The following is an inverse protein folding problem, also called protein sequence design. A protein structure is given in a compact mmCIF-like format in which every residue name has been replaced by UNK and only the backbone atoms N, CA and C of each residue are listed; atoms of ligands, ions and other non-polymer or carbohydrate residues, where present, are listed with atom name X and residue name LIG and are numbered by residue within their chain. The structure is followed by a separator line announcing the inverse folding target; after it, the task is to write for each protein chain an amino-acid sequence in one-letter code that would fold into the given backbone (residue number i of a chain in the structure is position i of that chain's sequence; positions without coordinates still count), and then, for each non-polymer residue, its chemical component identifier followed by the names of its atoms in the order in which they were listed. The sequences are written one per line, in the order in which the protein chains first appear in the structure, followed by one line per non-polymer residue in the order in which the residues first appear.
data_IF_693778715230
#
_entry.id   IF_693778715230
#
_cell.length_a   1.000
_cell.length_b   1.000
_cell.length_c   1.000
_cell.angle_alpha   90.00
_cell.angle_beta   90.00
_cell.angle_gamma   90.00
#
_symmetry.space_group_name_H-M   'P 1'
#
loop_
_entity.id
_entity.type
_entity.pdbx_description
1 polymer ?
#
# COMPACT_ATOMS: atom_id res chain seq x y z
N UNK A 1 31.86 -22.22 28.03
CA UNK A 1 31.33 -22.89 26.29
C UNK A 1 30.43 -23.26 26.75
N UNK A 2 29.61 -23.16 27.97
CA UNK A 2 27.76 -23.54 28.03
C UNK A 2 27.01 -22.77 27.56
N UNK A 3 27.79 -20.80 27.56
CA UNK A 3 26.78 -19.95 26.74
C UNK A 3 26.43 -19.82 25.66
N UNK A 4 28.03 -20.25 24.67
CA UNK A 4 27.87 -20.16 23.28
C UNK A 4 27.16 -21.89 22.41
N UNK A 5 26.86 -22.68 23.22
CA UNK A 5 26.56 -24.12 23.04
C UNK A 5 24.69 -23.80 23.25
N UNK A 6 24.34 -22.99 24.58
CA UNK A 6 23.11 -22.60 24.62
C UNK A 6 22.43 -21.67 23.01
N UNK A 7 23.62 -20.53 22.12
CA UNK A 7 22.98 -20.42 21.78
C UNK A 7 23.19 -20.50 20.36
N UNK A 8 23.71 -21.84 19.92
CA UNK A 8 23.92 -22.67 18.93
C UNK A 8 22.08 -23.30 18.77
N UNK A 9 22.20 -23.96 19.69
CA UNK A 9 20.64 -24.72 19.91
C UNK A 9 19.67 -23.67 19.93
N UNK A 10 19.48 -22.62 20.11
CA UNK A 10 18.17 -21.77 20.41
C UNK A 10 18.37 -20.97 18.73
N UNK A 11 19.95 -20.71 17.73
CA UNK A 11 19.17 -20.64 16.34
C UNK A 11 18.86 -21.87 15.61
N UNK A 12 19.58 -22.99 15.96
CA UNK A 12 18.64 -24.03 15.03
C UNK A 12 17.56 -24.23 15.14
N UNK A 13 16.72 -24.40 16.80
CA UNK A 13 15.68 -24.38 16.94
C UNK A 13 14.46 -23.08 16.41
N UNK A 14 15.31 -22.04 16.57
CA UNK A 14 14.30 -21.28 15.56
C UNK A 14 14.39 -21.45 14.29
N UNK A 15 15.42 -21.87 13.95
CA UNK A 15 15.73 -22.65 12.30
C UNK A 15 14.40 -23.43 11.81
N UNK A 16 14.15 -23.72 12.59
CA UNK A 16 13.52 -25.38 12.33
C UNK A 16 12.16 -24.82 13.04
N UNK A 17 11.44 -24.25 13.57
CA UNK A 17 10.33 -23.51 13.71
C UNK A 17 10.16 -22.66 12.53
N UNK A 18 10.74 -21.71 11.95
CA UNK A 18 10.14 -20.97 10.62
C UNK A 18 10.15 -22.15 9.01
N UNK A 19 10.71 -23.22 9.54
CA UNK A 19 10.45 -24.20 8.34
C UNK A 19 8.84 -24.78 8.57
N UNK A 20 8.80 -25.58 9.85
CA UNK A 20 7.58 -25.90 10.10
C UNK A 20 6.52 -25.03 10.11
N UNK A 21 6.40 -23.37 10.54
CA UNK A 21 5.71 -22.82 10.34
C UNK A 21 5.72 -22.44 8.66
N UNK A 22 6.01 -22.65 7.91
CA UNK A 22 6.52 -22.61 6.47
C UNK A 22 5.15 -23.47 5.98
N UNK A 23 5.71 -24.80 6.20
CA UNK A 23 4.78 -26.10 5.73
C UNK A 23 3.48 -26.04 6.70
N UNK A 24 3.32 -25.73 8.27
CA UNK A 24 1.99 -26.20 8.24
C UNK A 24 0.85 -25.16 7.77
N UNK A 25 0.95 -23.70 7.10
CA UNK A 25 0.42 -23.06 6.75
C UNK A 25 -1.03 -23.10 6.99
N UNK A 26 -1.22 -22.55 8.44
CA UNK A 26 -2.84 -22.36 8.92
C UNK A 26 -4.19 -23.11 9.06
N UNK A 27 -3.99 -23.60 7.67
CA UNK A 27 -5.55 -24.28 6.76
C UNK A 27 -5.57 -25.45 6.77
N UNK A 28 -4.73 -26.25 7.44
CA UNK A 28 -4.53 -27.52 7.32
C UNK A 28 -3.98 -28.50 8.27
N UNK A 29 -4.27 -28.01 9.92
CA UNK A 29 -4.35 -28.72 10.99
C UNK A 29 -5.36 -29.64 11.95
N UNK A 30 -6.15 -30.44 10.96
CA UNK A 30 -7.32 -30.70 11.57
C UNK A 30 -6.85 -31.96 11.99
N UNK A 31 -6.33 -32.79 11.53
CA UNK A 31 -6.35 -34.80 12.34
C UNK A 31 -4.87 -34.57 11.62
N UNK A 32 -3.91 -35.75 12.48
CA UNK A 32 -2.49 -35.93 12.99
C UNK A 32 -2.03 -36.26 11.89
N UNK A 33 -2.66 -37.09 10.70
CA UNK A 33 -2.48 -37.70 9.37
C UNK A 33 -1.62 -36.70 8.93
N UNK A 34 -2.30 -35.50 8.80
CA UNK A 34 -2.35 -34.24 7.50
C UNK A 34 -0.81 -33.88 7.92
N UNK A 35 -0.97 -33.16 9.47
CA UNK A 35 0.35 -32.57 10.16
C UNK A 35 1.72 -33.79 9.78
N UNK A 36 1.59 -35.21 9.98
CA UNK A 36 2.48 -36.37 9.91
C UNK A 36 2.95 -36.30 8.67
N UNK A 37 1.86 -36.42 7.47
CA UNK A 37 2.96 -35.91 5.67
C UNK A 37 2.97 -34.79 5.40
N UNK A 38 3.14 -33.72 6.13
CA UNK A 38 3.73 -32.14 5.98
C UNK A 38 5.00 -32.00 6.86
N UNK A 39 5.01 -32.89 7.85
CA UNK A 39 6.22 -33.10 8.67
C UNK A 39 7.36 -34.29 8.32
N UNK A 40 6.71 -34.94 7.83
CA UNK A 40 7.49 -36.47 7.14
C UNK A 40 9.02 -35.74 6.48
N UNK A 41 9.82 -36.81 7.37
CA UNK A 41 11.31 -36.79 7.18
C UNK A 41 12.30 -35.15 7.80
N UNK A 42 11.55 -34.49 8.52
CA UNK A 42 12.17 -32.97 9.03
C UNK A 42 13.09 -33.62 10.09
N UNK A 43 12.52 -34.69 10.54
CA UNK A 43 13.72 -35.07 11.85
C UNK A 43 14.78 -36.43 11.58
N UNK A 44 14.59 -36.61 10.27
CA UNK A 44 15.20 -37.97 9.54
C UNK A 44 14.76 -38.76 10.46
N UNK A 45 15.18 -40.54 10.38
CA UNK A 45 15.20 -41.56 10.86
C UNK A 45 13.79 -41.89 12.05
N UNK A 46 13.55 -41.27 12.31
CA UNK A 46 13.07 -40.85 13.77
C UNK A 46 11.37 -40.52 13.47
N UNK A 47 10.27 -41.46 12.98
CA UNK A 47 8.80 -41.50 12.34
C UNK A 47 8.42 -41.11 14.24
N UNK A 48 8.62 -41.72 15.18
CA UNK A 48 8.21 -41.93 16.51
C UNK A 48 7.87 -40.25 16.59
N UNK A 49 8.54 -39.20 16.61
CA UNK A 49 9.11 -37.68 17.50
C UNK A 49 7.85 -37.09 16.49
N UNK A 50 7.82 -37.54 14.70
CA UNK A 50 7.18 -36.37 13.66
C UNK A 50 5.55 -37.01 13.69
N UNK A 51 5.60 -38.45 14.45
CA UNK A 51 3.84 -38.97 15.24
C UNK A 51 3.69 -38.22 16.30
N UNK A 52 4.33 -37.83 17.66
CA UNK A 52 3.75 -37.26 18.18
C UNK A 52 3.81 -36.05 18.36
N UNK A 53 4.61 -35.22 17.58
CA UNK A 53 4.88 -33.90 17.07
C UNK A 53 3.21 -33.08 16.49
N UNK A 54 2.73 -34.42 15.33
CA UNK A 54 1.82 -34.73 14.51
C UNK A 54 0.35 -34.53 15.10
N UNK A 55 0.16 -35.15 16.31
CA UNK A 55 -0.65 -35.21 17.31
C UNK A 55 -0.78 -33.93 18.47
N UNK A 56 -0.16 -33.92 19.03
CA UNK A 56 0.10 -32.57 19.45
C UNK A 56 -0.26 -31.70 18.67
N UNK A 57 -0.24 -30.89 17.30
CA UNK A 57 -0.53 -29.74 16.91
C UNK A 57 -1.72 -29.91 16.30
N UNK A 58 -1.85 -31.11 15.93
CA UNK A 58 -3.49 -30.70 15.65
C UNK A 58 -4.65 -30.82 16.77
N UNK A 59 -3.91 -31.48 17.98
CA UNK A 59 -4.66 -31.15 19.24
C UNK A 59 -4.75 -29.77 19.41
N UNK A 60 -3.92 -29.15 19.75
CA UNK A 60 -3.58 -27.40 19.99
C UNK A 60 -4.13 -26.81 19.07
N UNK A 61 -4.50 -26.91 17.52
CA UNK A 61 -5.29 -26.61 16.87
C UNK A 61 -6.47 -26.70 16.49
N UNK A 62 -7.09 -27.74 17.48
CA UNK A 62 -8.66 -27.91 18.20
C UNK A 62 -9.19 -27.16 18.28
N UNK A 63 -8.27 -26.90 19.58
CA UNK A 63 -8.50 -25.86 21.12
C UNK A 63 -8.42 -24.53 20.43
N UNK A 64 -8.43 -24.33 18.96
CA UNK A 64 -8.28 -22.73 18.84
C UNK A 64 -6.98 -21.95 19.26
N UNK A 65 -6.08 -22.85 20.16
CA UNK A 65 -4.72 -21.87 20.91
C UNK A 65 -4.02 -21.51 19.12
N UNK A 66 -4.26 -21.99 18.10
CA UNK A 66 -3.18 -21.79 16.95
C UNK A 66 -3.71 -20.93 16.07
N UNK A 67 -4.56 -20.31 15.70
CA UNK A 67 -5.28 -19.37 14.88
C UNK A 67 -4.26 -18.83 14.18
N UNK A 68 -3.31 -18.02 14.54
CA UNK A 68 -2.21 -16.71 13.66
C UNK A 68 -0.86 -17.73 13.80
N UNK A 69 0.08 -16.81 13.48
CA UNK A 69 1.56 -17.42 12.81
C UNK A 69 2.36 -17.41 14.48
N UNK A 70 1.39 -16.16 15.40
CA UNK A 70 2.25 -15.94 16.27
C UNK A 70 2.42 -16.51 17.36
N UNK A 71 0.77 -17.44 17.24
CA UNK A 71 0.44 -18.25 18.71
C UNK A 71 1.22 -19.72 17.97
N UNK A 72 1.06 -20.17 17.01
CA UNK A 72 1.63 -21.26 16.39
C UNK A 72 3.24 -21.29 16.49
N UNK A 73 4.24 -19.90 16.40
CA UNK A 73 5.42 -19.76 16.52
C UNK A 73 5.89 -19.75 17.88
N UNK A 74 5.11 -19.16 18.96
CA UNK A 74 5.63 -19.40 20.31
C UNK A 74 5.20 -20.59 20.70
N UNK A 75 4.32 -21.04 20.52
CA UNK A 75 3.77 -22.90 21.27
C UNK A 75 4.96 -23.50 20.64
N UNK A 76 5.92 -23.38 18.71
CA UNK A 76 6.59 -24.49 18.55
C UNK A 76 8.01 -24.53 19.51
N UNK A 77 8.17 -22.97 19.64
CA UNK A 77 9.10 -22.62 20.62
C UNK A 77 9.19 -22.88 21.84
N UNK A 78 7.87 -23.02 22.42
CA UNK A 78 8.03 -23.42 23.91
C UNK A 78 7.67 -25.32 23.97
N UNK A 79 7.34 -25.96 23.02
CA UNK A 79 7.18 -27.42 22.67
C UNK A 79 7.96 -28.09 23.38
N UNK A 80 7.81 -29.23 24.53
CA UNK A 80 8.75 -29.84 25.29
C UNK A 80 9.19 -30.83 24.13
N UNK A 81 8.90 -31.22 23.46
CA UNK A 81 9.66 -32.52 23.02
C UNK A 81 10.39 -32.20 21.72
N UNK A 82 9.71 -30.52 21.26
CA UNK A 82 11.01 -30.31 20.33
C UNK A 82 12.07 -30.08 21.33
N UNK A 83 11.93 -29.04 22.42
CA UNK A 83 12.85 -28.62 23.32
C UNK A 83 14.32 -29.74 23.70
N UNK A 84 13.56 -30.96 24.26
CA UNK A 84 14.23 -32.46 24.48
C UNK A 84 14.71 -32.51 23.10
N UNK A 85 14.09 -32.95 22.02
CA UNK A 85 15.00 -33.47 20.88
C UNK A 85 16.31 -32.50 21.17
N UNK A 86 15.67 -30.83 20.71
CA UNK A 86 17.21 -29.89 20.58
C UNK A 86 18.25 -30.29 21.33
N UNK A 87 17.91 -30.65 22.40
CA UNK A 87 18.93 -30.66 23.74
C UNK A 87 19.54 -31.92 23.85
N UNK A 88 19.13 -33.27 23.40
CA UNK A 88 19.74 -34.31 22.67
C UNK A 88 20.73 -34.26 21.43
N UNK A 89 19.77 -34.03 20.64
CA UNK A 89 20.55 -33.99 18.86
C UNK A 89 21.54 -32.37 18.63
N UNK A 90 22.60 -32.31 19.22
CA UNK A 90 23.62 -31.25 19.28
C UNK A 90 23.84 -30.33 17.91
N UNK A 91 23.28 -30.94 16.90
CA UNK A 91 23.34 -30.41 15.40
C UNK A 91 22.18 -31.15 14.58
N UNK A 92 21.20 -30.06 13.72
CA UNK A 92 20.76 -30.80 13.05
C UNK A 92 21.28 -30.68 11.61
N UNK A 93 21.34 -31.96 10.90
CA UNK A 93 21.96 -32.11 9.80
C UNK A 93 20.35 -32.01 9.08
N UNK A 94 20.13 -30.97 8.45
CA UNK A 94 18.38 -30.86 7.86
C UNK A 94 19.11 -31.03 6.59
N UNK A 95 18.31 -32.24 6.08
CA UNK A 95 18.78 -32.72 4.68
C UNK A 95 18.56 -31.56 3.51
N UNK A 96 19.69 -32.07 3.07
CA UNK A 96 20.40 -30.74 1.69
C UNK A 96 19.20 -30.80 0.77
N UNK A 97 18.29 -31.91 0.58
CA UNK A 97 16.94 -32.05 -0.37
C UNK A 97 16.35 -31.46 -0.24
N UNK A 98 16.19 -31.16 1.48
CA UNK A 98 14.63 -30.51 2.02
C UNK A 98 15.11 -29.09 1.59
N UNK A 99 16.83 -28.59 1.98
CA UNK A 99 16.22 -26.91 1.82
C UNK A 99 16.41 -27.09 0.54
N UNK A 100 17.00 -27.49 -0.30
CA UNK A 100 16.64 -27.14 -1.80
C UNK A 100 15.45 -27.28 -2.54
N UNK A 101 14.56 -28.07 -1.38
CA UNK A 101 12.97 -28.71 -2.14
C UNK A 101 12.16 -27.33 -1.73
N UNK A 102 12.52 -27.00 -0.47
CA UNK A 102 11.98 -25.75 0.60
C UNK A 102 12.12 -24.40 -0.57
N UNK A 103 13.49 -24.14 -0.80
CA UNK A 103 13.79 -23.08 -2.05
C UNK A 103 13.20 -23.18 -3.39
N UNK A 104 13.07 -24.51 -3.86
CA UNK A 104 12.25 -25.00 -4.92
C UNK A 104 10.25 -24.50 -4.43
N UNK A 105 9.52 -24.97 -3.26
CA UNK A 105 8.82 -25.19 -2.77
C UNK A 105 8.49 -22.94 -2.38
N UNK A 106 9.39 -22.63 -2.19
CA UNK A 106 9.35 -21.11 -2.17
C UNK A 106 9.17 -20.01 -3.33
N UNK A 107 9.65 -21.22 -3.99
CA UNK A 107 9.65 -20.36 -6.15
C UNK A 107 8.27 -20.97 -6.64
N UNK A 108 7.17 -21.49 -5.94
CA UNK A 108 5.66 -22.25 -5.99
C UNK A 108 5.08 -21.14 -5.87
N UNK A 109 5.00 -20.22 -4.55
CA UNK A 109 4.48 -19.52 -4.57
C UNK A 109 4.85 -17.60 -4.96
N UNK A 110 5.35 -17.41 -5.73
CA UNK A 110 6.00 -16.61 -6.77
C UNK A 110 4.29 -15.93 -7.25
N UNK A 111 4.59 -14.36 -6.97
CA UNK A 111 3.37 -14.29 -8.11
C UNK A 111 4.53 -13.79 -9.39
N UNK A 112 3.34 -14.06 -10.11
CA UNK A 112 3.85 -14.32 -11.70
C UNK A 112 4.63 -13.10 -12.20
N UNK A 113 5.86 -12.37 -11.54
CA UNK A 113 6.77 -11.35 -11.71
C UNK A 113 7.65 -11.43 -12.90
N UNK A 114 8.13 -10.66 -13.35
CA UNK A 114 9.12 -10.81 -14.60
C UNK A 114 10.16 -11.16 -13.90
N UNK A 115 11.18 -12.42 -14.56
CA UNK A 115 12.39 -13.14 -14.29
C UNK A 115 13.26 -12.18 -14.38
N UNK A 116 13.77 -11.43 -13.48
CA UNK A 116 15.13 -10.43 -13.47
C UNK A 116 15.98 -11.29 -12.09
N UNK A 117 16.86 -11.50 -12.69
CA UNK A 117 18.02 -12.54 -11.17
C UNK A 117 18.85 -11.29 -11.21
N UNK A 118 19.38 -10.35 -11.69
CA UNK A 118 20.77 -9.44 -11.53
C UNK A 118 20.17 -7.67 -12.26
N UNK A 119 21.40 -7.28 -11.99
CA UNK A 119 20.90 -5.74 -12.41
C UNK A 119 21.49 -5.24 -14.27
N UNK A 120 22.04 -6.36 -15.10
CA UNK A 120 22.07 -6.65 -16.15
C UNK A 120 20.86 -6.45 -17.02
N UNK A 121 19.82 -7.58 -16.54
CA UNK A 121 18.87 -8.03 -16.78
C UNK A 121 17.77 -6.70 -16.35
N UNK A 122 17.87 -6.35 -14.95
CA UNK A 122 17.06 -5.10 -14.82
C UNK A 122 17.17 -3.81 -15.60
N UNK A 123 18.55 -3.84 -15.80
CA UNK A 123 18.61 -2.71 -16.84
C UNK A 123 17.62 -2.83 -18.63
N UNK A 124 18.21 -4.10 -18.97
CA UNK A 124 17.44 -4.59 -20.45
C UNK A 124 15.81 -4.76 -20.22
N UNK A 125 14.99 -5.08 -18.83
CA UNK A 125 13.83 -5.27 -18.47
C UNK A 125 13.51 -3.41 -18.78
N UNK A 126 13.77 -2.68 -18.08
CA UNK A 126 13.49 -1.74 -17.89
C UNK A 126 14.20 -0.42 -19.42
N UNK A 127 14.27 -1.01 -20.37
CA UNK A 127 14.63 -0.27 -21.60
C UNK A 127 15.97 0.27 -22.03
N UNK A 128 17.34 -0.09 -20.61
CA UNK A 128 17.90 0.93 -20.49
C UNK A 128 19.28 0.51 -20.72
N UNK A 129 19.68 1.79 -21.70
CA UNK A 129 20.62 1.36 -23.21
C UNK A 129 22.31 0.65 -22.16
N UNK A 130 22.08 0.55 -20.67
CA UNK A 130 23.45 -0.15 -19.97
C UNK A 130 22.84 -0.17 -18.85
N UNK A 131 23.94 -0.78 -17.67
CA UNK A 131 23.62 -1.45 -16.22
C UNK A 131 24.31 0.11 -16.02
N UNK A 132 25.34 0.94 -16.42
CA UNK A 132 25.31 2.25 -16.26
C UNK A 132 24.54 3.34 -15.90
N UNK A 133 23.67 3.34 -16.89
CA UNK A 133 22.59 4.36 -16.37
C UNK A 133 21.44 4.11 -15.38
N UNK A 134 21.61 2.66 -15.00
CA UNK A 134 20.87 1.95 -13.61
C UNK A 134 21.55 2.39 -12.39
N UNK A 135 22.89 2.04 -12.67
CA UNK A 135 23.71 3.03 -11.55
C UNK A 135 23.50 4.27 -11.41
N UNK A 136 23.73 4.63 -12.77
CA UNK A 136 23.44 6.04 -12.09
C UNK A 136 22.37 7.06 -11.56
N UNK A 137 20.70 6.43 -12.22
CA UNK A 137 19.33 6.47 -11.43
C UNK A 137 19.77 6.06 -10.08
N UNK A 138 20.46 5.55 -9.54
CA UNK A 138 20.15 5.15 -7.90
C UNK A 138 21.23 5.37 -7.44
N UNK A 139 21.91 6.38 -7.78
CA UNK A 139 23.34 7.11 -7.25
C UNK A 139 22.85 7.55 -5.71
N UNK A 140 21.44 8.63 -5.84
CA UNK A 140 21.65 9.46 -5.29
C UNK A 140 21.02 8.19 -3.67
N UNK A 141 20.58 6.90 -3.88
CA UNK A 141 20.80 6.15 -2.77
C UNK A 141 21.85 5.85 -2.24
N UNK A 142 22.42 5.87 -3.05
CA UNK A 142 24.02 4.83 -2.60
C UNK A 142 25.26 5.68 -2.01
N UNK A 143 24.99 6.89 -2.24
CA UNK A 143 25.95 8.09 -2.08
C UNK A 143 25.25 8.98 -0.92
N UNK A 144 25.87 9.13 0.20
CA UNK A 144 25.54 10.59 1.36
C UNK A 144 25.51 11.96 0.52
N UNK A 145 26.47 12.18 -0.79
CA UNK A 145 27.18 13.42 -1.50
C UNK A 145 27.06 13.36 -2.44
N UNK A 146 26.20 13.90 -3.35
CA UNK A 146 26.16 13.97 -4.80
C UNK A 146 25.34 15.14 -5.32
N UNK A 147 25.46 15.16 -6.43
CA UNK A 147 25.18 16.76 -7.31
C UNK A 147 23.76 16.16 -8.08
N UNK A 148 23.88 14.63 -8.16
CA UNK A 148 22.60 13.82 -8.80
C UNK A 148 21.78 14.13 -8.43
N UNK A 149 20.69 14.77 -8.83
CA UNK A 149 19.23 14.44 -8.44
C UNK A 149 17.98 14.46 -9.36
N UNK A 150 17.65 13.20 -9.11
CA UNK A 150 16.49 12.93 -10.04
C UNK A 150 15.27 13.47 -9.83
N UNK A 151 14.65 14.00 -8.87
CA UNK A 151 13.61 14.52 -8.52
C UNK A 151 13.26 16.06 -8.41
N UNK A 152 12.61 17.17 -9.41
CA UNK A 152 12.06 18.40 -9.02
C UNK A 152 10.84 18.41 -8.54
N UNK A 153 11.23 19.29 -7.18
CA UNK A 153 10.32 19.65 -6.42
C UNK A 153 9.91 20.78 -6.01
N UNK A 154 8.10 20.83 -6.05
CA UNK A 154 7.49 21.89 -6.29
C UNK A 154 6.09 21.79 -4.62
N UNK A 155 6.17 22.67 -4.67
CA UNK A 155 4.86 23.12 -3.52
C UNK A 155 3.39 23.56 -3.81
N UNK A 156 2.17 23.23 -3.89
CA UNK A 156 1.55 23.35 -3.99
C UNK A 156 0.36 23.47 -3.26
N UNK A 157 -0.86 24.82 -3.01
CA UNK A 157 -1.10 24.39 -1.57
C UNK A 157 -1.82 23.78 -1.60
N UNK A 158 -2.70 23.42 -0.69
CA UNK A 158 -4.11 22.76 -0.36
C UNK A 158 -5.14 23.87 -0.47
N UNK A 159 -6.32 23.20 0.23
CA UNK A 159 -7.18 23.90 -0.11
C UNK A 159 -7.41 24.47 1.49
N UNK A 160 -6.72 23.86 2.44
CA UNK A 160 -6.66 24.36 3.80
C UNK A 160 -4.98 25.27 4.15
N UNK A 161 -4.53 25.94 3.20
CA UNK A 161 -3.33 26.69 2.75
C UNK A 161 -2.41 25.72 3.29
N UNK A 162 -2.25 24.67 3.62
CA UNK A 162 -0.73 24.28 3.87
C UNK A 162 -0.09 23.61 2.74
N UNK A 163 1.12 23.21 2.91
CA UNK A 163 1.40 23.06 1.24
C UNK A 163 1.49 21.55 1.14
N UNK A 164 1.27 21.37 -0.06
CA UNK A 164 1.93 19.91 -0.83
C UNK A 164 2.50 19.77 -1.55
N UNK A 165 4.20 19.12 -1.09
CA UNK A 165 5.09 18.83 -1.97
C UNK A 165 4.69 18.05 -2.94
N UNK A 166 5.26 18.39 -4.51
CA UNK A 166 4.72 17.20 -5.58
C UNK A 166 6.43 17.13 -5.74
N UNK A 167 6.89 15.94 -6.14
CA UNK A 167 8.46 15.00 -6.53
C UNK A 167 7.93 14.60 -7.65
N UNK A 168 8.26 15.48 -8.72
CA UNK A 168 8.75 15.17 -9.92
C UNK A 168 9.43 14.20 -10.43
N UNK A 169 9.81 13.00 -11.01
CA UNK A 169 10.92 12.39 -11.46
C UNK A 169 11.01 13.01 -13.09
N UNK A 170 12.62 13.21 -13.53
CA UNK A 170 13.38 13.21 -14.26
C UNK A 170 12.96 12.68 -15.63
N UNK A 171 13.09 13.13 -16.68
CA UNK A 171 12.17 12.27 -17.67
C UNK A 171 12.46 10.67 -17.97
N UNK A 172 13.71 10.13 -18.23
CA UNK A 172 14.56 9.10 -17.92
C UNK A 172 14.07 8.12 -16.74
N UNK A 173 13.75 8.68 -15.50
CA UNK A 173 13.67 8.07 -14.57
C UNK A 173 12.02 8.04 -14.59
N UNK A 174 11.35 8.50 -15.03
CA UNK A 174 9.52 8.61 -15.03
C UNK A 174 9.40 7.58 -16.33
N UNK A 175 10.20 7.48 -17.27
CA UNK A 175 9.99 5.97 -18.29
C UNK A 175 10.17 4.93 -17.58
N UNK A 176 11.28 4.77 -16.87
CA UNK A 176 11.46 3.73 -16.17
C UNK A 176 10.47 3.51 -15.12
N UNK A 177 9.91 4.20 -14.39
CA UNK A 177 8.73 4.15 -13.61
C UNK A 177 7.20 3.70 -14.36
N UNK A 178 7.55 4.16 -15.33
CA UNK A 178 5.90 3.91 -15.60
C UNK A 178 6.19 2.37 -16.66
N UNK A 179 7.24 1.81 -17.00
CA UNK A 179 7.63 0.58 -17.12
C UNK A 179 7.35 -0.29 -15.89
N UNK A 180 7.80 0.15 -14.75
CA UNK A 180 7.78 -0.72 -13.63
C UNK A 180 6.29 -0.78 -13.30
N UNK A 181 5.90 0.20 -13.51
CA UNK A 181 4.23 -0.02 -13.40
C UNK A 181 3.40 -0.42 -14.06
N UNK A 182 3.69 -0.50 -15.43
CA UNK A 182 2.78 -0.98 -16.02
C UNK A 182 3.06 -2.86 -16.45
N UNK A 183 4.74 -2.98 -16.43
CA UNK A 183 5.13 -4.57 -16.56
C UNK A 183 5.25 -5.52 -15.67
N UNK A 184 5.34 -5.22 -14.25
CA UNK A 184 5.92 -5.91 -13.04
C UNK A 184 4.79 -5.09 -12.09
N UNK A 185 4.62 -4.29 -11.47
CA UNK A 185 3.51 -4.12 -10.69
C UNK A 185 2.07 -4.35 -10.63
N UNK A 186 1.36 -4.77 -12.23
CA UNK A 186 0.33 -5.46 -11.84
C UNK A 186 0.36 -6.79 -11.80
N UNK A 187 1.56 -7.64 -11.60
CA UNK A 187 1.43 -8.83 -11.24
C UNK A 187 2.01 -8.81 -9.65
N UNK A 188 1.77 -7.97 -9.15
CA UNK A 188 1.75 -7.94 -6.92
C UNK A 188 0.37 -7.90 -6.96
N UNK A 189 -0.43 -8.74 -5.97
CA UNK A 189 -1.73 -8.44 -5.17
C UNK A 189 -1.76 -7.05 -4.99
N UNK A 190 -3.51 -6.89 -4.94
CA UNK A 190 -3.85 -5.65 -4.28
C UNK A 190 -5.04 -6.63 -3.32
N UNK A 191 -5.55 -5.88 -2.25
CA UNK A 191 -6.70 -6.20 -1.92
C UNK A 191 -8.13 -5.81 -2.43
N UNK A 192 -9.26 -6.16 -2.76
CA UNK A 192 -10.72 -5.76 -2.86
C UNK A 192 -11.09 -4.66 -2.37
N UNK A 193 -10.44 -4.31 -1.12
CA UNK A 193 -11.20 -3.00 -0.86
C UNK A 193 -10.45 -1.73 -1.15
N UNK A 194 -9.05 -2.35 -2.19
CA UNK A 194 -8.55 -1.18 -2.39
C UNK A 194 -9.17 -0.50 -3.87
N UNK A 195 -9.59 0.77 -3.80
CA UNK A 195 -10.59 1.24 -4.94
C UNK A 195 -9.49 2.09 -5.74
N UNK A 196 -8.73 2.74 -4.82
CA UNK A 196 -7.77 3.78 -5.21
C UNK A 196 -6.82 3.13 -6.45
N UNK A 197 -6.36 4.43 -7.38
CA UNK A 197 -5.48 4.26 -8.35
C UNK A 197 -5.52 2.56 -9.19
N UNK A 198 -6.47 2.11 -9.09
CA UNK A 198 -6.56 0.28 -9.84
C UNK A 198 -7.38 0.60 -10.84
N UNK A 199 -7.08 -0.01 -11.96
CA UNK A 199 -7.74 -0.23 -13.39
C UNK A 199 -9.05 -0.84 -13.18
N UNK A 200 -9.81 -0.20 -14.08
CA UNK A 200 -11.10 -0.24 -13.58
C UNK A 200 -12.29 -0.20 -12.22
N UNK A 201 -11.83 0.78 -11.58
CA UNK A 201 -12.23 1.06 -10.52
C UNK A 201 -12.14 2.87 -10.55
N UNK A 202 -13.30 3.37 -10.19
CA UNK A 202 -13.71 4.67 -9.87
C UNK A 202 -13.88 5.40 -8.19
N UNK A 203 -13.60 6.67 -8.62
CA UNK A 203 -14.11 7.05 -6.91
C UNK A 203 -15.92 6.96 -6.79
N UNK A 204 -16.66 6.75 -8.32
CA UNK A 204 -18.03 5.87 -8.23
C UNK A 204 -18.56 5.10 -7.58
N UNK A 205 -16.97 3.58 -8.14
CA UNK A 205 -17.33 2.53 -7.52
C UNK A 205 -16.99 2.26 -5.85
N UNK A 206 -16.20 3.31 -5.66
CA UNK A 206 -16.05 3.08 -3.90
C UNK A 206 -17.45 3.50 -2.87
N UNK A 207 -17.84 4.67 -3.93
CA UNK A 207 -19.05 5.57 -2.98
C UNK A 207 -20.33 4.74 -3.08
N UNK A 208 -20.22 3.85 -4.06
CA UNK A 208 -21.38 3.05 -4.32
C UNK A 208 -21.91 1.88 -3.36
N UNK A 209 -20.50 1.61 -2.89
CA UNK A 209 -20.61 0.83 -1.41
C UNK A 209 -21.23 1.19 -0.21
N UNK A 210 -21.17 2.56 -0.42
CA UNK A 210 -21.95 2.94 1.23
C UNK A 210 -23.19 3.95 0.74
N UNK A 211 -23.85 3.69 -0.06
CA UNK A 211 -25.19 4.11 -0.68
C UNK A 211 -26.01 3.85 0.48
N UNK A 212 -27.34 4.43 0.58
CA UNK A 212 -28.73 4.24 1.76
C UNK A 212 -28.33 3.83 3.17
N UNK A 213 -26.26 3.76 3.29
CA UNK A 213 -26.56 3.68 4.67
C UNK A 213 -27.11 4.05 5.72
N UNK A 214 -27.41 3.72 7.17
CA UNK A 214 -27.46 5.24 8.31
C UNK A 214 -26.23 5.40 9.12
N UNK A 215 -25.16 4.96 8.44
CA UNK A 215 -24.08 5.63 9.07
C UNK A 215 -23.06 5.62 7.97
N UNK A 216 -22.14 6.64 7.98
CA UNK A 216 -20.60 6.63 7.05
C UNK A 216 -19.58 7.07 8.19
N UNK A 217 -18.55 6.53 8.59
CA UNK A 217 -17.83 6.74 9.09
C UNK A 217 -16.19 6.86 8.06
N UNK A 218 -15.59 8.05 8.05
CA UNK A 218 -14.75 8.27 6.94
C UNK A 218 -13.37 8.31 8.26
N UNK A 219 -12.31 7.74 8.12
CA UNK A 219 -11.12 7.88 8.42
C UNK A 219 -10.14 8.72 7.32
N UNK A 220 -9.07 8.84 7.70
CA UNK A 220 -7.48 9.51 6.30
C UNK A 220 -6.44 8.88 7.76
N UNK A 221 -5.52 8.48 6.69
CA UNK A 221 -3.98 8.26 6.84
C UNK A 221 -3.29 9.66 6.97
N UNK A 222 -2.39 9.92 7.65
CA UNK A 222 -1.75 10.90 7.57
C UNK A 222 -0.79 10.23 6.87
N UNK A 223 -0.02 11.40 6.10
CA UNK A 223 1.11 11.12 5.37
C UNK A 223 1.65 9.74 4.71
N UNK A 224 0.17 9.29 3.82
CA UNK A 224 -0.04 8.35 3.44
C UNK A 224 1.24 7.24 2.65
N UNK A 225 1.89 8.38 1.12
CA UNK A 225 2.66 8.38 0.83
C UNK A 225 4.68 8.24 1.56
N UNK A 226 4.24 9.89 2.32
CA UNK A 226 5.66 9.57 3.07
C UNK A 226 5.49 8.71 4.08
N UNK A 227 5.41 8.17 4.91
CA UNK A 227 4.90 6.25 5.98
C UNK A 227 5.32 5.15 5.13
N UNK A 228 5.39 5.37 3.97
CA UNK A 228 5.77 4.20 2.85
C UNK A 228 7.32 4.22 2.66
N UNK A 229 8.18 4.02 3.61
CA UNK A 229 9.75 3.87 3.32
C UNK A 229 10.11 3.04 2.45
N UNK A 230 12.20 3.28 1.97
CA UNK A 230 12.29 2.68 1.07
C UNK A 230 12.59 0.68 1.70
N UNK A 231 13.27 0.82 3.00
CA UNK A 231 13.04 -0.84 3.76
C UNK A 231 11.65 -0.95 3.26
N UNK A 232 10.42 -0.91 3.34
CA UNK A 232 9.08 -1.43 3.01
C UNK A 232 8.77 -1.65 1.58
N UNK A 233 9.44 -0.61 0.42
CA UNK A 233 8.99 -0.88 -0.60
C UNK A 233 10.38 -2.48 -1.09
N UNK A 234 11.95 -1.77 -0.67
CA UNK A 234 12.65 -3.34 -0.86
C UNK A 234 11.95 -4.77 -0.65
N UNK A 235 11.51 -4.54 1.40
CA UNK A 235 10.70 -5.68 1.79
C UNK A 235 9.57 -6.31 0.41
N UNK A 236 8.18 -5.60 -0.19
CA UNK A 236 8.06 -5.68 -1.40
C UNK A 236 8.54 -6.37 -2.44
N UNK A 237 9.40 -5.90 -3.13
CA UNK A 237 10.00 -6.72 -4.17
C UNK A 237 10.69 -7.56 -3.59
N UNK A 238 11.40 -8.13 -2.57
CA UNK A 238 11.74 -8.77 -2.24
C UNK A 238 10.82 -10.27 -2.11
N UNK A 239 9.12 -10.49 -1.60
CA UNK A 239 8.24 -10.86 -1.08
C UNK A 239 7.71 -11.57 -2.28
N UNK A 240 8.21 -10.55 -3.39
CA UNK A 240 7.63 -11.03 -4.83
C UNK A 240 8.78 -12.07 -5.61
N UNK A 241 9.57 -12.05 -5.00
CA UNK A 241 10.99 -13.25 -5.53
C UNK A 241 11.86 -13.03 -6.21
N UNK A 242 12.25 -11.34 -6.10
CA UNK A 242 13.77 -10.71 -6.43
C UNK A 242 14.74 -11.24 -5.52
N UNK A 243 15.73 -10.66 -5.79
CA UNK A 243 16.98 -11.12 -5.17
C UNK A 243 17.14 -10.10 -4.32
N UNK A 244 17.55 -9.85 -3.45
CA UNK A 244 18.18 -8.74 -2.47
C UNK A 244 18.74 -7.37 -3.15
N UNK A 245 19.70 -8.07 -3.98
CA UNK A 245 20.25 -6.38 -4.81
C UNK A 245 19.21 -6.23 -5.63
N UNK A 246 18.43 -7.18 -6.92
CA UNK A 246 17.47 -6.41 -7.34
C UNK A 246 16.51 -5.72 -7.09
N UNK A 247 15.88 -6.16 -5.92
CA UNK A 247 14.84 -6.02 -5.10
C UNK A 247 15.47 -4.47 -4.51
N UNK A 248 16.07 -4.35 -3.23
CA UNK A 248 17.36 -2.59 -2.99
C UNK A 248 17.00 -1.57 -4.34
N UNK A 249 17.35 -2.43 -5.53
CA UNK A 249 17.38 -1.45 -7.15
C UNK A 249 16.10 -0.80 -7.30
N UNK A 250 15.88 -2.08 -7.45
CA UNK A 250 13.80 -1.49 -7.22
C UNK A 250 13.23 -0.38 -6.54
N UNK A 251 13.42 -0.77 -5.32
CA UNK A 251 13.47 0.24 -3.97
C UNK A 251 13.64 1.50 -4.64
N UNK A 252 14.83 1.89 -4.82
CA UNK A 252 16.07 2.91 -5.28
C UNK A 252 15.27 3.78 -6.22
N UNK A 253 14.63 2.79 -7.11
CA UNK A 253 14.06 3.70 -8.00
C UNK A 253 12.76 4.08 -8.14
N UNK A 254 11.83 3.76 -7.13
CA UNK A 254 10.52 4.11 -6.42
C UNK A 254 10.48 4.59 -5.74
N UNK A 255 11.52 4.93 -4.67
CA UNK A 255 11.44 5.93 -3.67
C UNK A 255 12.25 6.86 -4.17
N UNK A 256 12.25 8.24 -3.29
CA UNK A 256 12.70 9.38 -3.41
C UNK A 256 13.59 9.75 -2.04
N UNK A 257 15.14 9.69 -2.19
CA UNK A 257 15.68 10.01 -1.42
C UNK A 257 15.53 11.94 -0.72
N UNK A 258 15.27 10.94 0.77
CA UNK A 258 15.22 13.12 1.24
C UNK A 258 16.36 13.67 1.36
N UNK A 259 16.13 14.67 0.70
CA UNK A 259 17.45 15.44 0.81
C UNK A 259 17.70 15.71 2.21
N UNK A 260 18.90 16.42 2.94
CA UNK A 260 19.13 16.57 4.23
C UNK A 260 18.12 17.74 4.64
N UNK A 261 17.24 17.85 5.10
CA UNK A 261 17.14 19.22 5.61
C UNK A 261 18.08 19.84 5.59
N UNK A 262 17.65 21.85 5.46
CA UNK A 262 18.53 22.27 5.65
C UNK A 262 18.86 22.49 7.10
N UNK A 263 20.35 22.42 7.36
CA UNK A 263 20.83 22.26 8.82
C UNK A 263 20.30 23.25 9.67
N UNK A 264 18.61 24.09 9.70
CA UNK A 264 17.76 24.35 10.73
C UNK A 264 16.50 23.98 9.90
N UNK A 265 15.68 22.96 10.87
CA UNK A 265 14.76 22.87 11.42
C UNK A 265 14.38 21.69 11.56
N UNK A 266 14.06 21.61 12.91
CA UNK A 266 13.93 20.44 14.46
C UNK A 266 13.41 19.13 13.67
N UNK A 267 13.66 17.97 13.55
CA UNK A 267 13.57 16.55 12.99
C UNK A 267 12.08 16.44 13.37
N UNK A 268 11.35 15.33 12.85
CA UNK A 268 10.14 14.95 13.50
C UNK A 268 10.55 13.89 14.11
N UNK A 269 10.33 13.72 15.60
CA UNK A 269 10.95 13.34 16.16
C UNK A 269 10.84 11.20 15.73
N UNK A 270 11.69 10.86 15.20
CA UNK A 270 12.22 9.19 15.49
C UNK A 270 11.62 8.76 16.51
N UNK A 271 10.97 8.04 16.61
CA UNK A 271 10.74 7.33 18.29
C UNK A 271 11.97 6.28 18.09
N UNK A 272 13.31 6.58 19.25
CA UNK A 272 13.84 5.20 18.96
C UNK A 272 13.07 3.62 19.15
N UNK A 273 13.16 2.72 18.54
CA UNK A 273 12.92 1.29 18.76
C UNK A 273 14.56 0.81 19.07
N UNK A 274 14.84 0.90 20.33
CA UNK A 274 15.22 0.29 21.04
C UNK A 274 16.90 -0.48 21.47
N UNK A 275 17.54 0.02 22.06
CA UNK A 275 19.19 -0.22 22.14
C UNK A 275 19.11 -1.91 22.49
N UNK A 276 19.85 -2.11 21.20
CA UNK A 276 20.72 -3.82 21.65
C UNK A 276 21.60 -4.12 20.18
N UNK A 277 22.62 -4.60 20.17
CA UNK A 277 24.06 -4.71 19.81
C UNK A 277 24.30 -3.48 18.69
N UNK A 278 24.97 -2.64 19.09
CA UNK A 278 26.63 -2.49 18.51
C UNK A 278 27.24 -3.48 18.47
N UNK A 279 27.41 -4.16 17.70
CA UNK A 279 28.63 -5.40 17.23
C UNK A 279 28.87 -4.59 16.02
N UNK A 280 30.09 -4.62 15.47
CA UNK A 280 30.82 -4.28 14.75
C UNK A 280 30.61 -5.56 13.04
N UNK A 281 30.19 -5.44 12.39
CA UNK A 281 30.43 -5.93 11.07
C UNK A 281 30.32 -4.97 9.84
N UNK A 282 31.64 -4.79 9.09
CA UNK A 282 32.05 -3.80 8.04
C UNK A 282 31.23 -3.78 6.95
N UNK A 283 30.21 -3.63 6.99
CA UNK A 283 28.97 -3.62 5.60
C UNK A 283 27.69 -3.44 5.86
N UNK A 284 27.18 -1.97 5.68
CA UNK A 284 25.99 -1.62 5.30
C UNK A 284 26.17 -0.03 5.40
N UNK A 285 26.16 0.96 4.29
CA UNK A 285 26.42 2.27 4.09
C UNK A 285 24.56 2.33 4.28
N UNK A 286 24.88 3.76 5.48
CA UNK A 286 23.80 4.03 6.07
C UNK A 286 22.83 4.32 4.81
N UNK A 287 21.97 4.07 4.60
CA UNK A 287 20.93 4.46 3.66
C UNK A 287 20.08 5.76 3.91
N UNK A 288 20.07 6.98 3.10
CA UNK A 288 19.21 8.21 3.56
C UNK A 288 17.95 7.90 3.91
N UNK A 289 17.26 8.58 4.29
CA UNK A 289 15.64 7.98 4.60
C UNK A 289 15.16 8.44 3.44
N UNK A 290 14.26 7.86 2.43
CA UNK A 290 13.98 7.71 1.80
C UNK A 290 12.39 7.12 1.59
N UNK A 291 11.39 7.94 0.85
CA UNK A 291 9.96 7.35 0.96
C UNK A 291 9.13 7.29 -0.15
N UNK A 292 7.74 7.12 -0.65
CA UNK A 292 6.97 7.36 -1.73
C UNK A 292 7.11 8.67 -2.33
N UNK A 293 7.31 9.33 -3.38
CA UNK A 293 7.31 10.26 -3.73
C UNK A 293 5.98 10.66 -4.05
N UNK A 294 5.67 11.50 -3.94
CA UNK A 294 3.98 12.10 -4.39
C UNK A 294 4.02 13.12 -5.81
N UNK A 295 3.83 11.82 -6.78
CA UNK A 295 3.67 12.30 -8.20
C UNK A 295 4.54 11.05 -9.43
N UNK A 296 4.95 10.23 -8.82
CA UNK A 296 5.17 9.28 -9.86
C UNK A 296 4.58 8.25 -10.01
N UNK A 297 4.98 7.52 -11.45
CA UNK A 297 4.19 6.55 -11.77
C UNK A 297 4.01 5.32 -10.65
N UNK A 298 4.92 4.90 -10.20
CA UNK A 298 5.05 3.64 -9.46
C UNK A 298 4.31 3.84 -7.71
N UNK A 299 4.58 5.26 -7.32
CA UNK A 299 3.74 5.18 -6.26
C UNK A 299 2.88 4.96 -5.37
N UNK A 300 1.52 5.14 -6.47
CA UNK A 300 0.42 4.52 -6.42
C UNK A 300 0.21 3.14 -5.87
N UNK A 301 0.41 2.41 -7.15
CA UNK A 301 0.64 0.84 -7.09
C UNK A 301 1.12 0.29 -6.05
N UNK A 302 2.21 0.78 -5.40
CA UNK A 302 3.72 0.36 -4.56
C UNK A 302 2.84 0.52 -3.38
N UNK A 303 1.77 1.99 -3.02
CA UNK A 303 1.29 2.21 -1.79
C UNK A 303 -0.16 1.48 -1.48
N UNK A 304 -0.83 0.82 -2.54
CA UNK A 304 -1.95 -0.33 -2.55
C UNK A 304 -1.51 -1.42 -2.16
N UNK A 305 -0.33 -1.81 -2.77
CA UNK A 305 0.43 -3.22 -2.37
C UNK A 305 1.21 -3.37 -0.76
N UNK A 306 1.35 -2.25 -0.49
CA UNK A 306 2.13 -2.04 1.00
C UNK A 306 0.92 -2.20 2.27
N UNK A 307 -0.18 -1.53 1.44
CA UNK A 307 -1.43 -1.56 2.40
C UNK A 307 -2.16 -2.76 2.36
N UNK A 308 -1.73 -3.51 1.61
CA UNK A 308 -2.60 -5.19 1.77
C UNK A 308 -2.87 -6.00 3.10
N UNK A 309 -1.84 -5.70 3.86
CA UNK A 309 -2.02 -6.51 5.30
C UNK A 309 -3.08 -5.55 6.15
N UNK A 310 -2.88 -4.28 6.27
CA UNK A 310 -4.24 -3.66 6.73
C UNK A 310 -5.29 -3.50 6.00
N UNK A 311 -5.71 -3.88 4.82
CA UNK A 311 -6.80 -3.46 4.27
C UNK A 311 -7.31 -4.83 4.21
N UNK A 312 -6.79 -6.45 4.38
CA UNK A 312 -7.27 -7.56 5.05
C UNK A 312 -8.32 -7.39 6.63
N UNK A 313 -7.03 -6.43 7.50
CA UNK A 313 -7.74 -6.75 8.73
C UNK A 313 -8.64 -5.87 9.19
N UNK A 314 -8.54 -4.94 8.04
CA UNK A 314 -9.64 -3.89 8.21
C UNK A 314 -11.25 -4.43 7.75
N UNK A 315 -10.90 -4.75 6.64
CA UNK A 315 -12.28 -5.54 5.99
C UNK A 315 -12.74 -6.76 6.87
N UNK A 316 -11.52 -7.67 7.50
CA UNK A 316 -12.34 -8.36 8.61
C UNK A 316 -12.81 -8.02 10.04
N UNK A 317 -12.33 -7.00 10.42
CA UNK A 317 -13.13 -5.81 11.61
C UNK A 317 -14.66 -5.34 10.89
N UNK A 318 -14.34 -5.49 9.70
CA UNK A 318 -15.65 -4.45 9.25
C UNK A 318 -16.39 -5.40 8.97
N UNK A 319 -16.08 -6.92 8.38
CA UNK A 319 -17.55 -7.86 7.92
C UNK A 319 -18.09 -8.71 9.52
N UNK A 320 -17.16 -8.39 10.38
CA UNK A 320 -17.24 -9.04 11.89
C UNK A 320 -18.33 -7.64 12.27
N UNK A 321 -18.11 -6.26 12.14
CA UNK A 321 -19.33 -5.28 12.26
C UNK A 321 -20.27 -5.19 11.61
N UNK A 322 -20.29 -6.11 10.35
CA UNK A 322 -21.56 -5.71 9.60
C UNK A 322 -21.65 -4.85 8.97
N UNK A 323 -20.46 -4.20 8.40
CA UNK A 323 -19.82 -3.11 7.96
C UNK A 323 -19.45 -2.98 7.02
N UNK A 324 -19.79 -2.35 5.70
CA UNK A 324 -18.84 -2.72 4.09
C UNK A 324 -17.83 -1.37 4.29
N UNK A 325 -16.56 -1.86 3.92
CA UNK A 325 -15.57 -0.90 3.81
C UNK A 325 -15.01 -0.70 2.70
N UNK A 326 -14.33 0.53 2.08
CA UNK A 326 -13.17 0.18 1.27
C UNK A 326 -12.49 1.19 1.06
N UNK A 327 -11.40 1.54 0.71
CA UNK A 327 -9.57 1.86 0.71
C UNK A 327 -10.19 3.01 -0.62
N UNK A 328 -9.57 4.42 -0.42
CA UNK A 328 -9.30 4.88 -1.53
C UNK A 328 -8.21 5.74 -0.98
N UNK A 329 -6.63 4.95 -1.86
CA UNK A 329 -5.67 5.78 -1.18
C UNK A 329 -5.25 6.20 0.27
N UNK A 330 -5.62 7.46 1.16
CA UNK A 330 -5.11 7.47 2.18
C UNK A 330 -6.72 7.75 2.83
N UNK A 331 -7.89 7.72 2.30
CA UNK A 331 -9.33 7.39 2.59
C UNK A 331 -9.74 6.53 3.12
N UNK A 332 -9.61 6.12 4.16
CA UNK A 332 -10.52 4.92 4.55
C UNK A 332 -12.38 5.24 5.05
N UNK A 333 -12.91 4.08 4.29
CA UNK A 333 -14.62 4.40 4.38
C UNK A 333 -15.17 3.51 5.11
N UNK A 334 -15.53 3.36 6.15
CA UNK A 334 -16.67 2.35 6.36
C UNK A 334 -18.31 2.74 6.66
N UNK A 335 -19.20 1.86 5.95
CA UNK A 335 -20.46 2.42 6.73
C UNK A 335 -21.35 0.98 7.06
N UNK A 336 -22.48 1.71 8.27
CA UNK A 336 -23.31 0.74 9.05
C UNK A 336 -24.42 0.74 8.26
N UNK A 337 -25.55 -0.17 9.16
CA UNK A 337 -26.89 0.39 9.09
C UNK A 337 -27.63 0.19 10.29
N UNK A 338 -27.13 0.16 11.52
CA UNK A 338 -27.39 0.77 12.66
C UNK A 338 -26.73 0.81 13.64
N UNK A 339 -25.25 1.68 13.56
CA UNK A 339 -24.57 1.83 14.63
C UNK A 339 -25.03 2.49 15.96
N UNK A 340 -24.57 2.43 17.19
CA UNK A 340 -24.62 3.68 17.61
C UNK A 340 -23.55 4.39 18.08
N UNK A 341 -23.44 5.66 18.38
CA UNK A 341 -22.07 6.21 18.43
C UNK A 341 -21.34 5.86 19.15
N UNK A 342 -21.56 5.38 20.62
CA UNK A 342 -20.53 4.87 21.37
C UNK A 342 -19.50 3.79 20.52
N UNK A 343 -20.32 2.43 19.46
CA UNK A 343 -19.58 2.09 19.04
C UNK A 343 -19.04 2.15 17.60
N UNK A 344 -19.43 3.30 17.02
CA UNK A 344 -18.53 3.91 15.78
C UNK A 344 -17.69 4.36 16.46
N UNK A 345 -17.17 5.12 17.48
CA UNK A 345 -15.94 5.39 18.00
C UNK A 345 -14.94 4.61 18.62
N UNK A 346 -15.59 3.32 19.13
CA UNK A 346 -14.64 2.49 19.32
C UNK A 346 -14.01 1.51 18.14
N UNK A 347 -14.84 1.25 17.35
CA UNK A 347 -14.66 1.13 15.79
C UNK A 347 -13.45 1.49 15.37
N UNK A 348 -13.75 3.02 15.23
CA UNK A 348 -12.51 4.12 14.71
C UNK A 348 -11.36 4.07 15.64
N UNK A 349 -11.56 3.61 16.70
CA UNK A 349 -10.11 2.87 17.67
C UNK A 349 -9.52 1.45 17.40
N UNK A 350 -10.53 1.12 16.76
CA UNK A 350 -9.68 -0.68 16.39
C UNK A 350 -9.43 0.02 14.94
N UNK A 351 -9.40 0.56 14.58
CA UNK A 351 -8.92 0.77 12.85
C UNK A 351 -8.12 1.58 13.17
N UNK A 352 -7.57 2.40 14.02
CA UNK A 352 -6.59 3.36 14.16
C UNK A 352 -5.62 2.29 14.91
N UNK A 353 -5.94 1.61 15.88
CA UNK A 353 -5.10 0.44 16.46
C UNK A 353 -4.21 -0.23 15.05
N UNK A 354 -5.17 -1.15 14.34
CA UNK A 354 -4.97 -1.74 13.13
C UNK A 354 -3.80 -0.85 12.14
N UNK A 355 -4.21 0.34 12.25
CA UNK A 355 -3.30 1.14 11.11
C UNK A 355 -2.00 1.26 11.68
N UNK A 356 -1.92 1.59 12.95
CA UNK A 356 -0.75 2.00 13.88
C UNK A 356 -0.12 0.90 13.44
N UNK A 357 -0.53 -0.41 14.00
CA UNK A 357 0.20 -1.94 14.02
C UNK A 357 0.66 -2.24 12.38
N UNK A 358 0.14 -1.92 11.44
CA UNK A 358 0.58 -2.08 10.30
C UNK A 358 1.53 -0.76 9.70
N UNK A 359 1.72 0.04 10.46
CA UNK A 359 2.86 1.43 9.91
C UNK A 359 2.33 2.13 9.93
N UNK A 360 0.95 3.10 9.56
CA UNK A 360 0.32 4.05 9.20
C UNK A 360 -0.28 4.53 10.39
N UNK A 361 -0.12 5.92 9.92
CA UNK A 361 -0.49 6.67 11.12
C UNK A 361 -1.98 7.46 10.80
N UNK A 362 -2.87 7.69 11.84
CA UNK A 362 -4.28 8.72 11.68
C UNK A 362 -4.43 9.89 11.68
N UNK A 363 -5.20 10.49 10.90
CA UNK A 363 -4.79 11.91 10.70
C UNK A 363 -6.85 11.80 11.29
N UNK A 364 -6.64 11.57 13.33
CA UNK A 364 -7.95 12.17 14.13
C UNK A 364 -8.88 13.66 13.82
N UNK A 365 -7.98 14.83 13.04
CA UNK A 365 -8.51 15.71 12.77
C UNK A 365 -9.91 15.61 11.49
N UNK A 366 -9.22 14.85 10.53
CA UNK A 366 -10.13 14.48 9.25
C UNK A 366 -11.19 12.91 9.96
N UNK A 367 -11.03 13.00 10.99
CA UNK A 367 -12.26 11.78 10.59
C UNK A 367 -13.59 12.25 11.10
N UNK A 368 -14.77 11.76 10.52
CA UNK A 368 -15.66 12.27 10.61
C UNK A 368 -16.34 11.02 10.51
N UNK A 369 -17.73 10.96 11.57
CA UNK A 369 -19.02 10.19 11.71
C UNK A 369 -20.36 10.59 11.07
N UNK A 370 -20.73 10.29 9.65
CA UNK A 370 -21.83 11.05 9.20
C UNK A 370 -22.89 10.15 9.37
N UNK A 371 -24.26 10.39 10.47
CA UNK A 371 -25.71 9.72 10.26
C UNK A 371 -26.60 9.90 9.15
N UNK A 372 -27.98 9.44 8.90
CA UNK A 372 -28.69 9.46 7.79
C UNK A 372 -29.40 10.91 7.76
N UNK A 373 -29.66 11.28 8.63
CA UNK A 373 -30.18 12.83 9.10
C UNK A 373 -28.97 13.88 8.57
N UNK A 374 -27.92 13.78 8.70
CA UNK A 374 -26.99 14.78 8.01
C UNK A 374 -26.12 14.36 6.77
N UNK A 375 -25.49 15.12 5.81
CA UNK A 375 -24.98 14.76 4.80
C UNK A 375 -23.96 13.67 5.17
N UNK A 376 -23.94 12.70 3.90
CA UNK A 376 -23.08 12.00 4.30
C UNK A 376 -22.59 11.94 2.87
N UNK A 377 -21.00 12.10 3.28
CA UNK A 377 -20.09 12.17 1.80
C UNK A 377 -19.00 11.15 1.84
N UNK A 378 -18.81 10.63 0.47
CA UNK A 378 -17.62 10.05 -0.07
C UNK A 378 -17.26 10.05 -1.11
N UNK A 379 -15.73 10.56 -0.96
CA UNK A 379 -14.96 11.33 -2.28
C UNK A 379 -15.24 11.89 -3.14
N UNK A 380 -15.73 13.26 -2.31
CA UNK A 380 -16.64 14.42 -2.76
C UNK A 380 -18.10 14.25 -3.53
N UNK A 381 -18.96 12.95 -3.54
CA UNK A 381 -20.09 12.36 -3.89
C UNK A 381 -20.80 12.06 -2.34
N UNK A 382 -22.38 12.81 -2.55
CA UNK A 382 -23.47 12.23 -1.38
C UNK A 382 -24.21 10.97 -1.75
N UNK A 383 -23.51 10.00 -0.33
CA UNK A 383 -24.22 8.57 -0.05
C UNK A 383 -25.08 8.57 0.10
N UNK A 384 -26.38 9.40 0.90
CA UNK A 384 -27.43 9.20 1.59
C UNK A 384 -28.40 8.05 1.06
N UNK A 385 -28.55 8.43 0.19
CA UNK A 385 -30.28 7.69 -1.19
C UNK A 385 -29.34 7.03 -2.06
N UNK A 386 -29.12 8.01 -2.86
CA UNK A 386 -28.22 7.48 -4.18
C UNK A 386 -26.93 8.57 -4.46
N UNK A 387 -26.73 8.04 -5.42
CA UNK A 387 -25.02 8.50 -5.53
C UNK A 387 -25.77 10.12 -6.30
N UNK A 388 -25.05 11.52 -5.07
CA UNK A 388 -25.08 12.59 -6.20
C UNK A 388 -24.14 13.67 -6.11
N UNK A 389 -23.88 14.34 -6.86
CA UNK A 389 -22.97 15.80 -6.84
C UNK A 389 -23.43 16.42 -5.72
N UNK A 390 -22.15 17.52 -5.55
CA UNK A 390 -22.92 18.15 -4.25
C UNK A 390 -23.76 19.37 -5.03
N UNK A 391 -24.73 19.72 -3.96
CA UNK A 391 -25.54 21.01 -5.23
C UNK A 391 -24.85 21.99 -5.76
N UNK A 392 -23.92 22.42 -3.90
CA UNK A 392 -23.44 23.45 -4.26
C UNK A 392 -22.46 23.61 -5.50
N UNK A 393 -21.34 22.19 -5.74
CA UNK A 393 -21.06 22.59 -6.65
C UNK A 393 -21.33 22.00 -8.61
N UNK A 394 -23.11 21.80 -8.19
CA UNK A 394 -23.34 21.67 -9.38
C UNK A 394 -24.30 23.09 -9.70
N UNK A 395 -25.39 23.59 -8.65
CA UNK A 395 -25.57 24.91 -8.92
C UNK A 395 -24.48 25.94 -9.36
N UNK A 396 -23.24 26.06 -8.67
CA UNK A 396 -21.88 26.87 -9.47
C UNK A 396 -21.92 26.61 -10.65
N UNK A 397 -21.85 25.38 -11.26
CA UNK A 397 -21.36 24.99 -12.47
C UNK A 397 -22.41 25.92 -13.63
N UNK A 398 -23.95 24.96 -13.29
CA UNK A 398 -25.36 25.79 -13.67
C UNK A 398 -25.07 27.24 -13.65
N UNK A 399 -24.89 28.28 -13.31
CA UNK A 399 -24.67 29.55 -12.88
C UNK A 399 -23.75 29.83 -13.75
N UNK A 400 -22.76 29.23 -13.85
CA UNK A 400 -21.36 29.79 -15.02
C UNK A 400 -22.03 29.33 -16.21
N UNK A 401 -21.99 28.23 -17.10
CA UNK A 401 -22.89 27.57 -18.00
C UNK A 401 -24.29 28.92 -18.21
N UNK A 402 -25.29 29.29 -17.40
CA UNK A 402 -25.81 30.08 -17.66
C UNK A 402 -25.40 31.37 -18.13
N UNK A 403 -24.69 32.06 -17.18
CA UNK A 403 -23.85 33.18 -17.43
C UNK A 403 -23.21 33.69 -19.06
N UNK A 404 -22.59 32.00 -19.35
CA UNK A 404 -21.62 32.00 -20.37
C UNK A 404 -22.68 32.29 -21.17
N UNK A 405 -23.67 31.26 -21.74
CA UNK A 405 -25.07 31.69 -22.80
C UNK A 405 -25.66 32.87 -22.80
N UNK A 406 -25.88 33.86 -21.62
CA UNK A 406 -26.24 34.89 -21.74
C UNK A 406 -24.88 36.10 -21.86
N UNK A 407 -23.67 36.29 -21.67
CA UNK A 407 -22.88 37.33 -21.58
C UNK A 407 -21.53 36.74 -22.31
N UNK A 408 -21.47 35.42 -22.88
CA UNK A 408 -20.38 35.06 -23.65
C UNK A 408 -19.49 34.56 -22.33
N UNK A 409 -18.79 33.09 -22.97
CA UNK A 409 -17.91 32.28 -22.17
C UNK A 409 -16.48 34.11 -21.18
N UNK A 410 -15.83 35.19 -21.77
CA UNK A 410 -15.23 35.66 -21.07
C UNK A 410 -16.10 36.08 -20.06
N UNK A 411 -16.93 36.36 -20.05
CA UNK A 411 -17.55 36.84 -18.23
C UNK A 411 -17.79 36.20 -17.40
N UNK A 412 -17.26 34.63 -17.50
CA UNK A 412 -17.26 33.40 -16.22
C UNK A 412 -15.69 33.07 -16.56
N UNK A 413 -14.75 33.82 -17.18
CA UNK A 413 -13.45 32.99 -17.23
C UNK A 413 -12.13 33.61 -16.52
N UNK A 414 -13.14 34.05 -15.46
CA UNK A 414 -12.31 35.32 -14.44
C UNK A 414 -10.73 34.75 -13.77
N UNK A 415 -10.48 33.26 -14.02
CA UNK A 415 -8.86 32.97 -14.07
C UNK A 415 -8.17 32.82 -15.06
N UNK A 416 -8.74 33.52 -16.11
CA UNK A 416 -8.12 33.76 -17.82
C UNK A 416 -7.84 31.84 -17.90
N UNK A 417 -8.37 30.75 -17.26
CA UNK A 417 -8.06 29.51 -17.37
C UNK A 417 -7.84 29.28 -19.27
N UNK A 418 -6.86 28.31 -19.37
CA UNK A 418 -6.20 28.60 -21.10
C UNK A 418 -6.98 27.53 -22.14
N UNK A 419 -8.00 26.58 -21.31
CA UNK A 419 -8.88 26.00 -22.06
C UNK A 419 -10.28 25.90 -21.34
N UNK A 420 -10.99 27.16 -21.39
CA UNK A 420 -12.11 27.27 -20.57
C UNK A 420 -12.89 26.39 -21.22
N UNK A 421 -13.54 25.86 -22.26
CA UNK A 421 -14.39 25.72 -23.03
C UNK A 421 -14.35 23.73 -22.06
N UNK A 422 -13.18 23.55 -22.82
CA UNK A 422 -12.62 22.17 -21.98
C UNK A 422 -12.70 22.16 -20.68
N UNK A 423 -12.68 23.15 -19.93
CA UNK A 423 -12.67 22.76 -18.24
C UNK A 423 -14.07 22.76 -17.96
N UNK A 424 -14.78 23.48 -18.46
CA UNK A 424 -16.58 23.34 -18.45
C UNK A 424 -16.92 21.93 -18.83
N UNK A 425 -16.53 21.52 -20.03
CA UNK A 425 -17.02 20.56 -20.47
C UNK A 425 -16.53 18.73 -19.59
N UNK A 426 -15.39 18.99 -19.29
CA UNK A 426 -14.73 18.03 -17.97
C UNK A 426 -15.63 17.92 -16.67
N UNK A 427 -15.75 18.85 -16.39
CA UNK A 427 -16.97 19.61 -15.52
C UNK A 427 -18.03 18.85 -15.23
N UNK A 428 -18.87 18.70 -15.91
CA UNK A 428 -20.13 18.48 -17.38
C UNK A 428 -19.71 16.55 -17.10
N UNK A 429 -18.90 16.19 -17.64
CA UNK A 429 -18.62 14.94 -17.92
C UNK A 429 -18.57 14.16 -16.39
N UNK A 430 -17.87 14.72 -15.60
CA UNK A 430 -17.50 14.89 -14.44
C UNK A 430 -19.12 14.21 -13.53
N UNK A 431 -20.19 15.18 -13.77
CA UNK A 431 -21.46 15.37 -13.30
C UNK A 431 -22.59 14.19 -13.67
N UNK A 432 -21.79 14.38 -15.20
CA UNK A 432 -22.64 12.89 -16.06
C UNK A 432 -22.35 11.79 -15.63
N UNK A 433 -21.21 11.50 -15.45
CA UNK A 433 -20.55 10.23 -14.83
C UNK A 433 -20.97 9.84 -13.34
N UNK A 434 -21.72 10.94 -12.44
CA UNK A 434 -22.41 10.91 -11.19
C UNK A 434 -23.81 10.59 -11.16
N UNK A 435 -24.43 11.54 -12.05
CA UNK A 435 -26.07 11.84 -12.56
C UNK A 435 -26.38 11.99 -13.58
N UNK A 436 -26.51 10.75 -14.49
CA UNK A 436 -26.71 11.43 -16.43
C UNK A 436 -27.76 12.51 -16.55
N UNK A 437 -28.78 12.33 -15.44
CA UNK A 437 -29.54 13.41 -15.67
C UNK A 437 -29.46 15.02 -15.49
N UNK A 438 -28.43 15.17 -15.15
CA UNK A 438 -27.81 16.42 -14.21
C UNK A 438 -26.72 16.98 -15.51
N UNK A 439 -26.31 15.57 -15.36
CA UNK A 439 -25.46 16.03 -16.67
C UNK A 439 -26.08 16.21 -17.82
N UNK A 440 -26.92 15.56 -18.35
CA UNK A 440 -27.65 16.01 -19.79
C UNK A 440 -28.66 17.36 -19.91
N UNK A 441 -28.20 18.10 -18.35
CA UNK A 441 -29.31 19.06 -18.42
C UNK A 441 -28.13 20.28 -18.61
N UNK A 442 -26.80 19.88 -18.13
CA UNK A 442 -25.56 21.24 -18.44
C UNK A 442 -25.23 21.11 -19.47
N UNK A 443 -25.29 20.09 -20.19
CA UNK A 443 -24.76 19.67 -21.26
C UNK A 443 -25.74 20.53 -22.56
N UNK A 444 -27.05 20.18 -22.33
CA UNK A 444 -27.87 20.93 -23.21
C UNK A 444 -27.41 22.52 -23.17
N UNK A 445 -27.19 23.35 -21.95
CA UNK A 445 -27.18 24.37 -21.72
C UNK A 445 -25.54 25.02 -22.12
N UNK A 446 -24.77 23.97 -22.18
CA UNK A 446 -23.17 23.90 -22.64
C UNK A 446 -23.41 24.22 -24.42
N UNK A 447 -24.08 23.62 -24.86
CA UNK A 447 -24.31 23.22 -26.36
C UNK A 447 -24.73 24.76 -26.99
N UNK A 448 -25.62 25.20 -26.37
CA UNK A 448 -26.49 27.10 -26.59
C UNK A 448 -25.50 28.04 -26.48
N UNK A 449 -24.25 27.91 -26.02
CA UNK A 449 -22.82 29.03 -25.10
C UNK A 449 -22.46 29.00 -26.86
N UNK A 450 -22.30 30.25 -27.44
CA UNK A 450 -21.86 30.72 -28.36
C UNK A 450 -20.24 30.95 -27.63
N UNK A 451 -19.25 30.16 -28.44
CA UNK A 451 -17.84 29.80 -28.14
C UNK A 451 -16.87 30.88 -29.10
N UNK A 452 -17.26 31.33 -30.08
CA UNK A 452 -16.16 31.91 -31.16
C UNK A 452 -15.82 33.32 -30.69
N UNK A 453 -16.20 33.92 -29.48
CA UNK A 453 -15.57 35.06 -28.22
C UNK A 453 -14.53 34.12 -27.73
N UNK A 454 -14.11 32.86 -27.88
CA UNK A 454 -13.05 31.94 -27.23
C UNK A 454 -11.67 31.68 -28.14
N UNK A 455 -11.92 32.37 -29.70
CA UNK A 455 -10.79 32.17 -30.42
C UNK A 455 -9.47 32.77 -29.95
N UNK A 456 -8.42 32.23 -29.62
CA UNK A 456 -7.03 33.06 -29.63
C UNK A 456 -7.26 33.94 -31.20
N UNK A 457 -6.74 35.56 -31.10
CA UNK A 457 -6.89 36.11 -31.61
C UNK A 457 -4.92 35.74 -32.44
N UNK A 458 -4.91 35.20 -33.22
CA UNK A 458 -3.68 34.85 -34.70
C UNK A 458 -2.94 36.26 -35.37
N UNK A 459 -3.54 37.02 -34.60
CA UNK A 459 -3.46 38.76 -35.80
C UNK A 459 -1.72 38.60 -35.05
N UNK A 460 -0.86 37.91 -36.15
CA UNK A 460 0.74 37.96 -36.27
C UNK A 460 1.56 39.39 -35.65
N UNK A 461 2.41 39.21 -34.95
CA UNK A 461 3.15 40.44 -34.76
C UNK A 461 4.45 40.76 -36.13
N UNK A 462 3.59 42.28 -36.76
CA UNK A 462 4.54 42.87 -37.84
C UNK A 462 6.03 42.42 -37.43
#
# INVERSE_FOLDING_TARGET
MTARRETRIDIGRARLVRILIARLNHRWLETPAQVLRLTQGLFGSQHSLEKQLATQLSQAHRENRLSTQQPLSRWLLRNELLIRYFRKKQTISICKSIVDSIEKSEHAYRWRVPAVDDEVQLAKFLLLGSSQVLQWLTLPHRRRRTDVNHYRRRAIPKRDGTLRWIESPSPILKRTQRIIAADLLPHVPLHDAAMGFRRGHSIHDSAARHVGKASVLRLDLQDFFGSIHFGRVRSLFAYAGYSSKVASTLAMLCTAPSETAPLDTSPPCITPLSNSARTSTRSALPELPSRLPQGTPTSPAIANAIAFRMDRRLDGLATAAGANYTRYADDLVFSFDSPSVAFAKRFATSVAVIAMEEGFKMNFRKTRLMRRGNRQRVLGMTVNEKLNVSRQAYETLKAILHNCAKRGPRSQNRTEHPNFREHLRGRIAHVASIHTGRGNKLTAVFETIDWDDDAPDYRQPD
#
